data_IF_333538076374
#
_entry.id   IF_333538076374
#
_cell.length_a   1.000
_cell.length_b   1.000
_cell.length_c   1.000
_cell.angle_alpha   90.00
_cell.angle_beta   90.00
_cell.angle_gamma   90.00
#
_symmetry.space_group_name_H-M   'P 1'
#
loop_
_entity.id
_entity.type
_entity.pdbx_description
1 polymer ?
#
# COMPACT_ATOMS: atom_id res chain seq x y z
N UNK A 1 20.01 26.72 -17.09
CA UNK A 1 19.39 26.52 -17.97
C UNK A 1 17.75 25.71 -17.48
N UNK A 2 17.09 26.47 -17.61
CA UNK A 2 15.35 25.93 -17.24
C UNK A 2 14.78 25.31 -18.28
N UNK A 3 14.42 24.30 -17.80
CA UNK A 3 13.23 23.53 -18.92
C UNK A 3 12.21 23.31 -18.38
N UNK A 4 10.87 24.18 -18.65
CA UNK A 4 9.75 23.57 -18.24
C UNK A 4 9.55 22.70 -19.07
N UNK A 5 8.75 21.38 -18.60
CA UNK A 5 7.26 20.59 -19.35
C UNK A 5 6.04 21.37 -19.68
N UNK A 6 5.78 21.58 -20.89
CA UNK A 6 4.72 22.26 -21.24
C UNK A 6 3.35 21.37 -20.59
N UNK A 7 2.10 21.30 -20.15
CA UNK A 7 0.99 20.28 -19.98
C UNK A 7 0.28 21.54 -21.40
N UNK A 8 0.07 20.36 -22.55
CA UNK A 8 -1.29 20.62 -23.03
C UNK A 8 -2.61 20.79 -22.52
N UNK A 9 -3.19 21.82 -22.68
CA UNK A 9 -4.48 21.88 -21.91
C UNK A 9 -5.68 22.14 -23.55
N UNK A 10 -6.65 21.07 -23.30
CA UNK A 10 -7.57 20.70 -24.26
C UNK A 10 -8.60 21.36 -24.29
N UNK A 11 -8.75 22.49 -25.78
CA UNK A 11 -9.56 23.29 -25.62
C UNK A 11 -11.34 22.83 -25.81
N UNK A 12 -11.82 23.86 -24.72
CA UNK A 12 -13.13 23.46 -24.67
C UNK A 12 -13.57 24.39 -25.87
N UNK A 13 -14.23 23.95 -26.88
CA UNK A 13 -15.49 24.67 -27.73
C UNK A 13 -16.48 25.17 -27.29
N UNK A 14 -16.44 25.95 -27.11
CA UNK A 14 -17.31 27.53 -26.88
C UNK A 14 -17.98 27.31 -28.05
N UNK A 15 -19.36 27.25 -28.64
CA UNK A 15 -20.37 27.55 -29.03
C UNK A 15 -21.26 28.65 -28.82
N UNK A 16 -20.67 30.12 -29.74
CA UNK A 16 -21.44 30.91 -29.65
C UNK A 16 -22.61 31.39 -30.65
N UNK A 17 -23.70 31.05 -30.63
CA UNK A 17 -24.65 31.73 -31.63
C UNK A 17 -24.99 32.79 -31.59
N UNK A 18 -24.06 33.12 -33.14
CA UNK A 18 -24.34 34.75 -33.29
C UNK A 18 -26.13 34.83 -33.90
N UNK A 19 -26.98 35.46 -33.40
CA UNK A 19 -27.96 36.17 -34.14
C UNK A 19 -27.50 37.37 -34.84
N UNK A 20 -28.10 36.90 -36.05
CA UNK A 20 -27.34 38.25 -37.62
C UNK A 20 -29.31 38.96 -37.76
N UNK A 21 -29.46 39.72 -36.96
CA UNK A 21 -30.63 40.66 -36.96
C UNK A 21 -30.34 41.55 -38.48
N UNK A 22 -30.70 41.06 -39.58
CA UNK A 22 -30.53 42.01 -40.75
C UNK A 22 -32.46 42.60 -40.65
N UNK A 23 -32.09 44.04 -40.76
CA UNK A 23 -33.28 44.84 -40.82
C UNK A 23 -33.09 45.24 -42.08
N UNK A 24 -33.99 44.40 -43.31
CA UNK A 24 -34.26 45.29 -44.02
C UNK A 24 -35.65 46.28 -44.23
N UNK A 25 -35.33 47.29 -44.23
CA UNK A 25 -36.57 48.26 -44.77
C UNK A 25 -36.70 48.68 -46.11
N UNK A 26 -38.00 48.06 -46.43
CA UNK A 26 -38.01 48.69 -47.96
C UNK A 26 -39.74 48.25 -47.63
N UNK A 27 -40.67 49.40 -49.18
CA UNK A 27 -41.95 50.21 -48.34
C UNK A 27 -42.98 49.11 -49.01
N UNK A 28 -43.78 49.16 -48.27
CA UNK A 28 -45.47 48.19 -48.30
C UNK A 28 -45.81 48.45 -49.46
N UNK A 29 -46.06 47.59 -50.46
CA UNK A 29 -46.78 47.57 -50.97
C UNK A 29 -48.13 46.32 -50.97
N UNK A 30 -49.58 46.99 -50.74
CA UNK A 30 -50.42 45.84 -50.36
C UNK A 30 -51.10 45.49 -51.73
N UNK A 31 -50.91 44.08 -51.10
CA UNK A 31 -51.38 42.57 -51.94
C UNK A 31 -52.59 42.34 -51.28
N UNK A 32 -53.62 41.61 -52.60
CA UNK A 32 -55.06 41.61 -52.71
C UNK A 32 -55.40 40.59 -51.04
N UNK A 33 -56.52 40.36 -50.58
CA UNK A 33 -56.99 39.93 -49.70
C UNK A 33 -57.40 38.49 -50.59
N UNK A 34 -56.95 37.37 -50.59
CA UNK A 34 -58.13 36.13 -51.17
C UNK A 34 -57.39 35.08 -51.47
N UNK A 35 -56.35 34.62 -50.30
CA UNK A 35 -56.11 33.39 -50.73
C UNK A 35 -55.94 32.67 -49.46
N UNK A 36 -57.11 31.89 -48.94
CA UNK A 36 -57.14 30.70 -48.15
C UNK A 36 -55.89 29.44 -48.26
N UNK A 37 -55.20 29.47 -47.40
CA UNK A 37 -53.99 28.62 -47.55
C UNK A 37 -55.09 27.06 -47.28
N UNK A 38 -54.77 26.58 -48.46
CA UNK A 38 -55.26 24.79 -48.80
C UNK A 38 -54.41 24.06 -48.59
N UNK A 39 -53.64 24.64 -47.53
CA UNK A 39 -52.75 23.49 -46.50
C UNK A 39 -52.84 23.37 -44.89
N UNK A 40 -54.08 22.55 -44.78
CA UNK A 40 -54.20 21.97 -43.30
C UNK A 40 -52.77 22.14 -42.58
N UNK A 41 -52.28 21.72 -41.55
CA UNK A 41 -51.33 21.48 -40.78
C UNK A 41 -50.98 20.37 -41.56
N UNK A 42 -49.58 20.08 -41.94
CA UNK A 42 -48.99 18.92 -41.96
C UNK A 42 -49.07 17.79 -40.80
N UNK A 43 -49.60 16.46 -41.30
CA UNK A 43 -49.77 15.89 -40.49
C UNK A 43 -48.49 16.06 -39.33
N UNK A 44 -48.63 15.94 -38.16
CA UNK A 44 -47.53 15.78 -37.00
C UNK A 44 -46.85 14.38 -37.00
N UNK A 45 -45.22 14.47 -37.35
CA UNK A 45 -44.57 13.23 -37.50
C UNK A 45 -45.03 12.51 -36.22
N UNK A 46 -45.51 11.55 -36.49
CA UNK A 46 -45.46 10.12 -35.16
C UNK A 46 -45.00 8.89 -35.69
N UNK A 47 -44.42 8.64 -34.08
CA UNK A 47 -43.55 7.26 -34.03
C UNK A 47 -44.55 6.43 -33.79
N UNK A 48 -44.45 4.76 -34.05
CA UNK A 48 -45.33 3.76 -33.49
C UNK A 48 -44.46 2.88 -32.97
N UNK A 49 -44.84 2.86 -31.50
CA UNK A 49 -43.95 1.93 -30.82
C UNK A 49 -45.09 0.38 -30.59
N UNK A 50 -44.90 -0.64 -30.46
CA UNK A 50 -45.52 -1.89 -29.43
C UNK A 50 -46.73 -1.76 -29.00
N UNK A 51 -47.01 -0.06 -27.81
CA UNK A 51 -47.52 -0.04 -26.99
C UNK A 51 -48.58 1.57 -27.73
N UNK A 52 -48.14 1.79 -28.83
CA UNK A 52 -49.00 3.20 -29.43
C UNK A 52 -48.42 3.88 -30.38
N UNK A 53 -49.20 4.85 -30.95
CA UNK A 53 -48.86 5.78 -31.77
C UNK A 53 -48.51 7.45 -31.14
N UNK A 54 -47.06 8.13 -31.02
CA UNK A 54 -46.82 9.02 -30.28
C UNK A 54 -46.20 10.30 -31.28
N UNK A 55 -46.59 11.43 -31.11
CA UNK A 55 -46.42 12.59 -31.74
C UNK A 55 -44.54 12.63 -31.61
N UNK A 56 -43.44 13.17 -32.41
CA UNK A 56 -42.51 13.74 -32.55
C UNK A 56 -41.85 14.68 -31.50
N UNK A 57 -42.87 15.17 -31.06
CA UNK A 57 -42.92 16.51 -30.13
C UNK A 57 -42.82 15.61 -28.76
N UNK A 58 -43.74 14.30 -28.73
CA UNK A 58 -43.73 13.53 -27.26
C UNK A 58 -42.62 14.05 -26.29
N UNK A 59 -43.06 14.43 -24.80
CA UNK A 59 -41.72 15.22 -24.04
C UNK A 59 -41.45 13.94 -22.77
N UNK A 60 -42.97 13.28 -22.50
CA UNK A 60 -42.92 12.40 -21.80
C UNK A 60 -43.64 11.69 -22.06
N UNK A 61 -43.23 10.22 -21.49
CA UNK A 61 -44.00 8.79 -22.09
C UNK A 61 -43.79 7.72 -21.17
N UNK A 62 -44.97 7.40 -20.37
CA UNK A 62 -44.92 6.04 -19.73
C UNK A 62 -45.79 5.23 -20.60
N UNK A 63 -45.14 3.94 -20.83
CA UNK A 63 -45.24 3.05 -21.71
C UNK A 63 -44.67 1.61 -21.37
N UNK A 64 -44.82 0.46 -21.53
CA UNK A 64 -44.39 -0.68 -21.51
C UNK A 64 -44.45 -1.12 -22.77
N UNK A 65 -43.06 -1.17 -22.85
CA UNK A 65 -42.25 -1.06 -24.30
C UNK A 65 -41.39 -2.48 -24.61
N UNK A 66 -41.16 -2.96 -26.01
CA UNK A 66 -40.52 -4.49 -26.68
C UNK A 66 -39.35 -3.49 -27.00
N UNK A 67 -38.46 -5.11 -27.08
CA UNK A 67 -37.27 -4.66 -27.50
C UNK A 67 -37.29 -3.91 -28.92
N UNK A 68 -38.25 -4.32 -29.63
CA UNK A 68 -38.12 -3.61 -31.08
C UNK A 68 -38.50 -2.42 -31.24
N UNK A 69 -39.27 -1.69 -29.99
CA UNK A 69 -39.32 -0.31 -30.06
C UNK A 69 -38.06 0.43 -29.55
N UNK A 70 -36.86 -0.26 -28.79
CA UNK A 70 -35.93 0.63 -29.02
C UNK A 70 -35.03 1.51 -29.62
N UNK A 71 -35.21 0.87 -31.27
CA UNK A 71 -34.53 1.39 -31.79
C UNK A 71 -35.11 2.30 -32.93
N UNK A 72 -36.85 2.44 -32.17
CA UNK A 72 -37.74 3.98 -32.80
C UNK A 72 -37.75 5.12 -31.61
N UNK A 73 -37.45 4.94 -30.08
CA UNK A 73 -37.15 5.98 -29.16
C UNK A 73 -36.22 6.67 -29.43
N UNK A 74 -35.22 7.05 -30.73
CA UNK A 74 -34.48 8.22 -30.75
C UNK A 74 -35.22 9.01 -31.73
N UNK A 75 -36.41 8.60 -32.30
CA UNK A 75 -37.21 9.56 -33.08
C UNK A 75 -38.07 10.16 -32.21
N UNK A 76 -38.45 9.94 -31.28
CA UNK A 76 -38.79 10.88 -30.38
C UNK A 76 -38.12 11.93 -29.62
N UNK A 77 -38.18 12.83 -30.42
CA UNK A 77 -36.42 13.56 -29.91
C UNK A 77 -36.26 14.67 -29.34
N UNK A 78 -37.66 15.29 -28.69
CA UNK A 78 -38.07 16.41 -27.28
C UNK A 78 -38.61 15.49 -26.28
N UNK A 79 -38.20 14.20 -26.02
CA UNK A 79 -38.59 13.56 -24.68
C UNK A 79 -37.36 13.65 -23.72
N UNK A 80 -37.73 14.30 -22.84
CA UNK A 80 -37.25 14.51 -21.46
C UNK A 80 -37.46 13.40 -20.78
N UNK A 81 -38.34 12.77 -20.30
CA UNK A 81 -38.89 11.99 -19.12
C UNK A 81 -39.63 10.86 -19.75
N UNK A 82 -39.27 9.44 -19.58
CA UNK A 82 -39.65 8.37 -20.14
C UNK A 82 -39.46 7.02 -18.36
N UNK A 83 -40.76 6.79 -18.32
CA UNK A 83 -41.19 5.97 -17.53
C UNK A 83 -41.68 4.15 -18.51
N UNK A 84 -40.44 3.64 -18.68
CA UNK A 84 -40.82 1.96 -18.96
C UNK A 84 -40.61 0.68 -18.01
N UNK A 85 -41.11 1.19 -16.38
CA UNK A 85 -41.81 0.31 -15.43
C UNK A 85 -42.38 -0.92 -16.07
N UNK A 86 -41.93 -2.41 -15.91
CA UNK A 86 -42.90 -3.36 -16.43
C UNK A 86 -42.55 -3.58 -17.64
N UNK A 87 -41.44 -3.22 -18.28
CA UNK A 87 -40.97 -3.88 -19.52
C UNK A 87 -39.86 -5.07 -19.30
N UNK A 88 -40.09 -5.58 -20.23
CA UNK A 88 -39.00 -7.32 -19.65
C UNK A 88 -37.94 -7.15 -21.13
N UNK A 89 -37.71 -5.87 -21.64
CA UNK A 89 -36.55 -5.43 -21.98
C UNK A 89 -35.51 -4.36 -21.88
N UNK A 90 -35.54 -4.49 -19.77
CA UNK A 90 -35.02 -3.63 -19.35
C UNK A 90 -33.30 -3.76 -19.32
N UNK A 91 -32.50 -4.84 -20.13
CA UNK A 91 -31.43 -4.60 -20.56
C UNK A 91 -31.21 -3.38 -21.61
N UNK A 92 -32.07 -3.55 -22.40
CA UNK A 92 -31.75 -2.78 -24.02
C UNK A 92 -32.10 -1.76 -23.51
N UNK A 93 -32.91 -1.17 -22.20
CA UNK A 93 -33.77 -0.11 -21.66
C UNK A 93 -32.62 0.75 -21.19
N UNK A 94 -31.78 -0.06 -20.15
CA UNK A 94 -30.99 0.30 -19.96
C UNK A 94 -29.34 1.28 -20.25
N UNK A 95 -29.32 -0.05 -21.33
CA UNK A 95 -28.56 0.07 -22.79
C UNK A 95 -28.48 1.87 -23.30
N UNK A 96 -29.51 1.74 -23.77
CA UNK A 96 -30.57 2.98 -24.43
C UNK A 96 -29.99 4.12 -23.60
N UNK A 97 -30.67 4.17 -21.98
CA UNK A 97 -30.41 5.19 -21.34
C UNK A 97 -28.86 5.66 -21.13
N UNK A 98 -28.09 4.65 -21.21
CA UNK A 98 -26.78 5.26 -20.88
C UNK A 98 -26.10 6.55 -22.23
N UNK A 99 -26.66 5.88 -23.28
CA UNK A 99 -26.64 7.12 -24.66
C UNK A 99 -27.49 8.04 -24.18
N UNK A 100 -28.82 8.18 -23.40
CA UNK A 100 -29.10 9.42 -23.15
C UNK A 100 -29.03 10.25 -21.67
N UNK A 101 -27.92 10.35 -21.20
CA UNK A 101 -27.74 11.07 -20.27
C UNK A 101 -28.61 11.68 -19.28
N UNK A 102 -29.31 12.85 -20.18
CA UNK A 102 -30.28 14.20 -19.84
C UNK A 102 -31.35 13.30 -19.90
N UNK A 103 -32.18 12.53 -20.42
CA UNK A 103 -33.15 12.31 -20.18
C UNK A 103 -33.31 11.34 -18.54
N UNK A 104 -34.61 11.82 -18.04
CA UNK A 104 -35.07 11.10 -17.00
C UNK A 104 -35.92 9.99 -17.12
N UNK A 105 -35.05 8.92 -16.31
CA UNK A 105 -35.53 7.61 -16.90
C UNK A 105 -35.41 6.59 -16.27
N UNK A 106 -36.98 6.01 -15.88
CA UNK A 106 -37.62 5.27 -15.42
C UNK A 106 -37.58 3.97 -15.40
N UNK A 107 -37.26 2.74 -14.76
CA UNK A 107 -37.42 0.97 -15.31
C UNK A 107 -37.29 -0.09 -14.18
N UNK A 108 -37.69 -0.78 -14.48
CA UNK A 108 -37.60 -2.35 -13.86
C UNK A 108 -37.20 -3.08 -14.07
N UNK A 109 -36.43 -3.65 -13.24
CA UNK A 109 -35.22 -4.86 -13.49
C UNK A 109 -35.65 -5.81 -12.35
N UNK A 110 -35.92 -6.79 -12.90
CA UNK A 110 -36.62 -8.61 -12.45
C UNK A 110 -35.44 -8.98 -12.53
N UNK A 111 -34.90 -9.47 -11.29
CA UNK A 111 -33.86 -10.48 -10.69
C UNK A 111 -34.63 -11.95 -10.43
N UNK A 112 -33.39 -12.66 -10.67
CA UNK A 112 -33.88 -14.06 -10.95
C UNK A 112 -34.82 -14.99 -10.09
N UNK A 113 -34.94 -14.30 -8.62
CA UNK A 113 -35.96 -14.30 -7.68
C UNK A 113 -37.29 -13.99 -8.00
N UNK A 114 -37.48 -13.48 -9.14
CA UNK A 114 -38.93 -12.59 -9.45
C UNK A 114 -38.63 -11.39 -9.14
N UNK A 115 -37.95 -10.87 -7.98
CA UNK A 115 -37.79 -9.40 -7.10
C UNK A 115 -37.40 -8.47 -7.97
N UNK A 116 -38.66 -7.83 -7.98
CA UNK A 116 -38.92 -6.55 -9.03
C UNK A 116 -37.96 -5.59 -8.02
N UNK A 117 -37.02 -4.34 -8.98
CA UNK A 117 -35.88 -3.79 -8.52
C UNK A 117 -36.45 -2.25 -9.48
N UNK A 118 -36.40 -1.00 -8.84
CA UNK A 118 -36.52 0.00 -9.45
C UNK A 118 -35.54 0.63 -9.74
N UNK A 119 -35.02 1.07 -11.19
CA UNK A 119 -33.63 1.43 -11.19
C UNK A 119 -33.17 2.37 -10.81
N UNK A 120 -33.71 2.99 -9.26
CA UNK A 120 -33.18 4.06 -8.54
C UNK A 120 -32.87 3.67 -7.52
N UNK A 121 -32.92 2.86 -6.82
CA UNK A 121 -33.02 1.61 -5.86
C UNK A 121 -31.21 1.63 -5.71
N UNK A 122 -30.83 2.07 -4.28
CA UNK A 122 -29.80 2.52 -3.76
C UNK A 122 -29.48 1.61 -3.04
N UNK A 123 -30.31 0.86 -2.32
CA UNK A 123 -29.91 0.04 -1.00
C UNK A 123 -30.58 -1.46 -1.74
N UNK A 124 -29.94 -2.54 -1.40
CA UNK A 124 -30.53 -3.81 -2.00
C UNK A 124 -30.04 -4.84 -0.75
N UNK A 125 -31.41 -5.52 -0.63
CA UNK A 125 -31.15 -6.82 0.14
C UNK A 125 -31.56 -8.32 -0.58
N UNK A 126 -29.94 -8.54 -0.79
CA UNK A 126 -29.66 -9.91 -1.63
C UNK A 126 -29.05 -11.06 -0.57
N UNK A 127 -29.66 -11.02 0.93
CA UNK A 127 -29.54 -12.02 2.13
C UNK A 127 -29.15 -13.12 1.55
N UNK A 128 -30.57 -13.68 0.78
CA UNK A 128 -30.49 -15.02 0.00
C UNK A 128 -30.14 -15.32 -0.86
N UNK A 129 -29.16 -14.23 -1.51
CA UNK A 129 -28.31 -14.88 -3.06
C UNK A 129 -28.22 -16.17 -2.66
N UNK A 130 -28.23 -17.15 -3.81
CA UNK A 130 -26.80 -18.18 -3.62
C UNK A 130 -25.85 -18.32 -5.07
N UNK A 131 -24.96 -18.97 -4.71
CA UNK A 131 -23.88 -19.14 -6.00
C UNK A 131 -24.56 -19.20 -7.06
N UNK A 132 -25.33 -20.43 -7.08
CA UNK A 132 -26.28 -21.23 -8.31
C UNK A 132 -27.12 -19.44 -9.30
N UNK A 133 -27.75 -18.62 -8.27
CA UNK A 133 -28.27 -17.39 -9.10
C UNK A 133 -27.45 -15.81 -9.28
N UNK A 134 -25.72 -16.29 -9.23
CA UNK A 134 -25.09 -14.95 -8.59
C UNK A 134 -25.11 -14.57 -10.03
N UNK A 135 -24.75 -15.36 -10.83
CA UNK A 135 -24.02 -14.67 -12.45
C UNK A 135 -25.70 -13.91 -13.00
N UNK A 136 -26.41 -14.70 -13.14
CA UNK A 136 -27.92 -14.05 -13.40
C UNK A 136 -27.91 -12.72 -12.86
N UNK A 137 -27.71 -12.56 -11.15
CA UNK A 137 -27.97 -11.56 -10.90
C UNK A 137 -27.19 -10.90 -10.38
N UNK A 138 -26.09 -11.06 -10.91
CA UNK A 138 -24.66 -9.62 -11.48
C UNK A 138 -25.13 -9.44 -12.68
N UNK A 139 -25.32 -9.92 -13.94
CA UNK A 139 -25.79 -9.37 -15.06
C UNK A 139 -27.23 -8.21 -14.90
N UNK A 140 -28.50 -9.00 -13.98
CA UNK A 140 -28.81 -7.96 -14.08
C UNK A 140 -29.11 -6.75 -13.03
N UNK A 141 -27.95 -6.54 -11.76
CA UNK A 141 -27.14 -5.22 -10.78
C UNK A 141 -26.68 -4.50 -11.96
N UNK A 142 -25.94 -4.89 -13.02
CA UNK A 142 -25.28 -3.79 -14.24
C UNK A 142 -25.95 -3.22 -14.67
N UNK A 143 -27.71 -3.46 -14.43
CA UNK A 143 -29.15 -2.20 -15.25
C UNK A 143 -29.26 -1.12 -13.77
N UNK A 144 -28.87 -1.32 -12.95
CA UNK A 144 -29.18 -0.78 -11.86
C UNK A 144 -27.93 0.33 -10.98
N UNK A 145 -28.00 1.36 -11.88
CA UNK A 145 -26.87 2.38 -11.67
C UNK A 145 -26.81 2.98 -10.90
N UNK A 146 -28.17 3.16 -9.72
CA UNK A 146 -28.12 3.96 -8.34
C UNK A 146 -27.45 3.47 -7.38
N UNK A 147 -27.35 1.81 -7.56
CA UNK A 147 -27.08 1.21 -6.37
C UNK A 147 -25.59 1.86 -5.34
N UNK A 148 -25.97 1.81 -4.49
CA UNK A 148 -24.83 2.24 -3.70
C UNK A 148 -24.40 0.96 -2.26
N UNK A 149 -25.06 0.42 -1.75
CA UNK A 149 -24.79 -0.81 -1.26
C UNK A 149 -25.94 -2.23 -1.30
N UNK A 150 -25.42 -3.16 -1.18
CA UNK A 150 -25.66 -4.38 -1.44
C UNK A 150 -25.47 -5.30 0.26
N UNK A 151 -26.48 -5.51 0.90
CA UNK A 151 -26.56 -6.71 1.62
C UNK A 151 -26.56 -7.50 1.27
N UNK A 152 -25.59 -8.70 0.98
CA UNK A 152 -25.60 -10.07 1.01
C UNK A 152 -25.29 -11.24 1.77
N UNK A 153 -25.40 -10.82 3.25
CA UNK A 153 -25.51 -11.04 4.23
C UNK A 153 -24.68 -12.12 4.72
N UNK A 154 -24.64 -12.89 5.50
CA UNK A 154 -23.88 -13.78 6.10
C UNK A 154 -23.93 -15.48 5.65
N UNK A 155 -22.94 -16.04 4.96
CA UNK A 155 -23.09 -17.61 4.19
C UNK A 155 -22.31 -18.59 5.15
N UNK A 156 -22.60 -19.50 5.52
CA UNK A 156 -21.06 -20.25 6.06
C UNK A 156 -20.72 -21.00 4.76
N UNK A 157 -19.71 -22.01 5.66
CA UNK A 157 -19.10 -23.11 4.11
C UNK A 157 -20.50 -23.96 3.65
N UNK A 158 -20.79 -24.09 2.34
CA UNK A 158 -21.58 -24.52 2.15
C UNK A 158 -21.32 -24.53 0.96
N UNK A 159 -22.05 -25.44 0.08
CA UNK A 159 -22.58 -25.44 -1.54
C UNK A 159 -23.35 -23.83 -2.60
N UNK A 160 -24.03 -23.54 -1.47
CA UNK A 160 -24.85 -22.29 -1.77
C UNK A 160 -24.40 -20.98 -1.21
N UNK A 161 -22.81 -21.25 -0.49
CA UNK A 161 -22.09 -19.81 -0.39
C UNK A 161 -21.69 -19.09 -1.47
N UNK A 162 -21.67 -18.13 -1.28
CA UNK A 162 -21.06 -17.12 -2.79
C UNK A 162 -19.43 -17.25 -2.71
N UNK A 163 -19.04 -17.79 -3.79
CA UNK A 163 -17.76 -17.78 -4.07
C UNK A 163 -17.11 -16.62 -4.39
N UNK A 164 -15.74 -16.28 -4.45
CA UNK A 164 -15.10 -15.60 -4.61
C UNK A 164 -14.69 -14.69 -5.81
N UNK A 165 -15.40 -15.50 -6.62
CA UNK A 165 -15.79 -15.28 -8.38
C UNK A 165 -17.14 -14.71 -8.59
N UNK A 166 -18.40 -15.33 -7.45
CA UNK A 166 -19.59 -14.65 -7.49
C UNK A 166 -19.21 -13.12 -6.95
N UNK A 167 -18.53 -12.74 -6.31
CA UNK A 167 -18.65 -11.73 -5.06
C UNK A 167 -17.78 -10.47 -6.25
N UNK A 168 -17.41 -11.03 -6.67
CA UNK A 168 -16.06 -10.21 -8.24
C UNK A 168 -17.04 -9.70 -9.32
N UNK A 169 -17.92 -10.66 -10.04
CA UNK A 169 -19.16 -10.51 -10.43
C UNK A 169 -20.06 -9.02 -10.17
N UNK A 170 -20.68 -9.67 -8.89
CA UNK A 170 -21.38 -8.49 -8.53
C UNK A 170 -20.63 -6.95 -8.16
N UNK A 171 -19.62 -7.26 -7.96
CA UNK A 171 -18.75 -5.74 -7.60
C UNK A 171 -18.90 -4.93 -8.81
N UNK A 172 -17.79 -5.81 -10.01
CA UNK A 172 -17.99 -5.45 -11.88
C UNK A 172 -18.99 -4.88 -12.15
N UNK A 173 -20.53 -5.39 -11.66
CA UNK A 173 -21.68 -5.11 -11.94
C UNK A 173 -21.87 -3.80 -11.23
N UNK A 174 -21.26 -3.65 -10.24
CA UNK A 174 -22.05 -2.43 -9.23
C UNK A 174 -20.57 -1.85 -8.49
N UNK A 175 -19.79 -1.25 -9.21
CA UNK A 175 -18.35 -0.92 -8.91
C UNK A 175 -18.30 0.08 -7.87
N UNK A 176 -19.29 0.61 -7.83
CA UNK A 176 -19.54 2.10 -6.78
C UNK A 176 -20.21 1.46 -5.40
N UNK A 177 -21.29 -0.08 -5.80
CA UNK A 177 -21.62 0.04 -4.39
C UNK A 177 -20.87 -0.87 -3.62
N UNK A 178 -21.18 -0.89 -1.95
CA UNK A 178 -20.42 -1.50 -0.96
C UNK A 178 -21.04 -2.41 -0.78
N UNK A 179 -20.34 -3.73 -1.23
CA UNK A 179 -20.83 -5.12 -0.69
C UNK A 179 -20.27 -5.66 1.03
N UNK A 180 -21.91 -5.95 1.39
CA UNK A 180 -21.65 -6.16 3.07
C UNK A 180 -22.23 -7.74 2.96
N UNK A 181 -20.89 -8.58 3.25
CA UNK A 181 -20.54 -10.02 3.44
C UNK A 181 -20.27 -10.11 4.35
N UNK A 182 -20.86 -11.53 4.91
CA UNK A 182 -19.90 -12.03 6.00
C UNK A 182 -19.69 -13.30 5.82
N UNK A 183 -18.47 -14.05 5.84
CA UNK A 183 -18.29 -15.49 5.53
C UNK A 183 -17.22 -15.80 6.35
N UNK A 184 -16.70 -17.32 6.19
CA UNK A 184 -15.41 -17.58 6.76
C UNK A 184 -14.34 -17.96 6.41
N UNK A 185 -13.42 -17.42 6.93
CA UNK A 185 -11.90 -17.89 6.21
C UNK A 185 -11.40 -17.99 7.20
N UNK A 186 -10.28 -19.42 6.98
CA UNK A 186 -9.70 -19.91 7.55
C UNK A 186 -10.17 -20.10 9.44
N UNK A 187 -11.35 -20.59 9.52
CA UNK A 187 -11.80 -20.30 10.73
C UNK A 187 -12.35 -19.22 11.32
N UNK A 188 -12.25 -18.12 10.90
CA UNK A 188 -12.41 -16.83 11.20
C UNK A 188 -13.81 -15.73 10.75
N UNK A 189 -14.87 -15.71 11.32
CA UNK A 189 -15.67 -14.53 10.19
C UNK A 189 -14.87 -13.50 9.93
N UNK A 190 -15.52 -13.23 8.76
CA UNK A 190 -14.67 -12.36 8.09
C UNK A 190 -15.96 -11.28 7.61
N UNK A 191 -15.98 -9.97 7.56
CA UNK A 191 -16.91 -9.33 6.70
C UNK A 191 -15.57 -8.34 5.86
N UNK A 192 -16.46 -8.07 4.23
CA UNK A 192 -15.91 -7.90 3.46
C UNK A 192 -15.78 -6.16 3.54
N UNK A 193 -15.87 -5.22 4.62
CA UNK A 193 -15.76 -4.30 5.14
C UNK A 193 -14.90 -4.32 6.17
N UNK A 194 -14.62 -5.30 6.46
CA UNK A 194 -13.63 -5.21 7.59
C UNK A 194 -12.19 -4.22 7.10
N UNK A 195 -12.07 -3.32 8.05
CA UNK A 195 -10.49 -2.71 7.99
C UNK A 195 -9.11 -3.03 8.48
N UNK A 196 -9.41 -4.23 8.56
CA UNK A 196 -7.73 -4.99 9.24
C UNK A 196 -8.72 -6.81 9.82
N UNK A 197 -7.53 -7.54 9.06
CA UNK A 197 -7.89 -8.91 9.42
C UNK A 197 -6.63 -9.38 10.21
N UNK A 198 -6.92 -10.08 11.17
CA UNK A 198 -6.25 -10.84 11.91
C UNK A 198 -6.43 -12.56 12.10
N UNK A 199 -4.91 -12.82 11.34
CA UNK A 199 -4.74 -14.57 11.41
C UNK A 199 -3.47 -15.09 12.15
N UNK A 200 -3.23 -14.66 13.29
CA UNK A 200 -2.09 -14.86 14.34
C UNK A 200 -2.59 -16.10 14.71
N UNK A 201 -1.33 -16.63 14.51
CA UNK A 201 -0.92 -18.33 15.08
C UNK A 201 -2.37 -19.01 14.25
N UNK A 202 -2.89 -18.57 13.06
CA UNK A 202 -4.15 -19.78 12.65
C UNK A 202 -3.32 -20.41 11.79
N UNK A 203 -2.82 -22.14 11.56
CA UNK A 203 -2.22 -22.82 10.61
C UNK A 203 -3.15 -22.46 9.11
N UNK A 204 -2.65 -21.99 8.38
CA UNK A 204 -2.95 -21.80 6.70
C UNK A 204 -1.67 -22.91 5.54
N UNK A 205 -2.43 -23.37 5.51
CA UNK A 205 -2.28 -24.70 4.24
C UNK A 205 -1.86 -24.15 3.13
N UNK A 206 -2.33 -23.29 2.44
CA UNK A 206 -2.64 -22.89 1.05
C UNK A 206 -1.60 -21.71 0.58
N UNK A 207 -1.05 -21.27 1.43
CA UNK A 207 -0.07 -20.19 0.82
C UNK A 207 -0.86 -18.80 0.73
N UNK A 208 -2.08 -19.16 1.76
CA UNK A 208 -3.06 -17.68 1.62
C UNK A 208 -3.39 -17.36 0.58
N UNK A 209 -3.49 -18.50 -0.27
CA UNK A 209 -4.48 -18.75 -1.80
C UNK A 209 -6.10 -17.71 -1.61
N UNK A 210 -6.44 -18.45 -0.83
CA UNK A 210 -8.06 -17.89 -1.32
C UNK A 210 -7.84 -16.41 -0.14
N UNK A 211 -7.24 -15.98 0.56
CA UNK A 211 -7.10 -14.53 1.17
C UNK A 211 -6.80 -13.90 -0.08
N UNK A 212 -5.63 -13.86 -1.05
CA UNK A 212 -5.34 -13.59 -2.08
C UNK A 212 -6.16 -13.51 -3.03
N UNK A 213 -7.34 -13.92 -3.01
CA UNK A 213 -8.49 -14.10 -3.83
C UNK A 213 -9.66 -13.06 -3.32
N UNK A 214 -9.63 -12.96 -1.83
CA UNK A 214 -11.06 -12.18 -1.54
C UNK A 214 -9.94 -10.47 -1.15
N UNK A 215 -8.95 -10.64 -0.81
CA UNK A 215 -8.11 -9.08 -0.84
C UNK A 215 -8.82 -8.08 -1.69
N UNK A 216 -8.94 -8.05 -3.44
CA UNK A 216 -9.03 -7.17 -4.09
C UNK A 216 -10.47 -6.71 -4.06
N UNK A 217 -11.51 -7.14 -3.01
CA UNK A 217 -13.23 -7.35 -3.09
C UNK A 217 -12.81 -6.53 -1.16
N UNK A 218 -12.17 -6.44 -0.81
CA UNK A 218 -12.12 -5.59 0.25
C UNK A 218 -11.22 -4.09 0.54
N UNK A 219 -12.12 -3.56 0.25
CA UNK A 219 -11.54 -1.96 -0.36
C UNK A 219 -10.88 -1.20 1.07
N UNK A 220 -11.92 -1.51 2.25
CA UNK A 220 -11.58 -1.05 3.65
C UNK A 220 -10.07 -1.32 4.18
N UNK A 221 -9.45 -2.76 3.70
CA UNK A 221 -8.39 -3.30 4.11
C UNK A 221 -7.80 -2.83 3.96
N UNK A 222 -6.45 -2.21 5.43
CA UNK A 222 -5.29 -1.62 5.31
C UNK A 222 -4.83 -2.13 6.13
N UNK A 223 -5.09 -3.33 6.67
CA UNK A 223 -3.83 -4.17 8.16
C UNK A 223 -3.74 -5.37 7.88
N UNK A 224 -2.98 -6.13 7.43
CA UNK A 224 -3.44 -8.00 7.36
C UNK A 224 -2.67 -8.45 8.28
N UNK A 225 -2.84 -9.23 9.73
CA UNK A 225 -1.68 -9.87 10.36
C UNK A 225 -1.64 -11.01 10.22
N UNK A 226 -0.61 -11.81 9.73
CA UNK A 226 -0.28 -13.26 9.60
C UNK A 226 0.53 -13.73 10.10
N UNK A 227 0.92 -12.97 11.56
CA UNK A 227 2.37 -13.41 12.62
C UNK A 227 1.67 -15.01 12.86
N UNK A 228 2.91 -15.64 12.64
CA UNK A 228 2.89 -17.78 13.02
C UNK A 228 1.32 -18.44 12.41
N UNK A 229 1.46 -17.56 10.59
CA UNK A 229 0.16 -19.40 10.32
C UNK A 229 0.50 -19.74 9.63
N UNK A 230 2.33 -19.67 9.43
CA UNK A 230 2.32 -21.50 8.97
C UNK A 230 2.81 -20.87 7.17
N UNK A 231 2.24 -20.05 6.78
CA UNK A 231 2.54 -19.37 5.46
C UNK A 231 4.03 -19.01 5.32
N UNK A 232 4.35 -19.12 3.71
CA UNK A 232 5.84 -18.71 3.64
C UNK A 232 6.06 -17.34 3.33
N UNK A 233 7.22 -16.61 3.76
CA UNK A 233 7.93 -15.54 3.50
C UNK A 233 7.58 -14.87 2.14
N UNK A 234 8.04 -15.66 1.24
CA UNK A 234 7.76 -15.29 -0.14
C UNK A 234 6.11 -15.28 -0.81
N UNK A 235 5.81 -16.00 0.21
CA UNK A 235 3.88 -15.84 -0.57
C UNK A 235 3.32 -14.69 0.16
N UNK A 236 3.94 -14.20 1.59
CA UNK A 236 3.67 -13.32 2.27
C UNK A 236 3.83 -12.00 2.11
N UNK A 237 4.69 -11.96 1.00
CA UNK A 237 5.49 -10.67 0.51
C UNK A 237 5.32 -10.17 -0.74
N UNK A 238 4.46 -11.52 -1.64
CA UNK A 238 4.05 -11.56 -3.08
C UNK A 238 2.67 -10.81 -2.57
N UNK A 239 1.79 -10.70 -1.50
CA UNK A 239 0.84 -10.60 -1.23
C UNK A 239 0.34 -9.08 -0.80
N UNK A 240 2.09 -8.29 -0.28
CA UNK A 240 2.16 -7.41 0.56
C UNK A 240 2.89 -6.56 -1.16
N UNK A 241 3.35 -7.03 -1.86
CA UNK A 241 3.77 -6.24 -3.22
C UNK A 241 2.06 -6.06 -4.10
N UNK A 242 1.53 -6.88 -4.17
CA UNK A 242 0.02 -6.86 -4.85
C UNK A 242 -1.00 -5.97 -4.49
N UNK A 243 -0.47 -5.76 -2.91
CA UNK A 243 -1.83 -5.27 -2.16
C UNK A 243 -0.93 -3.92 -1.09
N UNK A 244 -0.45 -2.85 -1.80
CA UNK A 244 0.38 -1.95 -1.28
C UNK A 244 -0.23 -0.97 -0.08
N UNK A 245 -1.53 -0.82 -0.73
CA UNK A 245 -2.15 -0.24 0.80
C UNK A 245 -2.67 -0.34 1.89
N UNK A 246 -2.10 -2.12 1.59
CA UNK A 246 -2.39 -3.66 3.26
C UNK A 246 -1.13 -2.99 3.78
N UNK A 247 -1.22 -3.01 5.24
CA UNK A 247 0.05 -3.62 5.99
C UNK A 247 -0.02 -5.08 6.00
N UNK A 248 0.80 -5.10 5.13
CA UNK A 248 1.24 -7.32 5.69
C UNK A 248 1.94 -7.24 6.75
N UNK A 249 1.69 -7.86 7.65
CA UNK A 249 2.88 -7.91 9.21
C UNK A 249 2.72 -9.12 9.33
N UNK A 250 3.71 -10.02 9.35
CA UNK A 250 4.25 -11.26 10.06
C UNK A 250 5.22 -11.43 10.84
N UNK A 251 5.51 -12.65 11.53
CA UNK A 251 6.96 -12.71 11.62
C UNK A 251 8.17 -13.11 10.87
N UNK A 252 9.52 -13.15 10.81
CA UNK A 252 10.17 -13.58 10.70
C UNK A 252 11.61 -13.86 10.99
N UNK A 253 12.09 -15.31 11.60
CA UNK A 253 13.09 -15.89 12.02
C UNK A 253 14.69 -16.33 11.74
N UNK A 254 15.34 -15.53 12.60
CA UNK A 254 16.86 -16.00 11.96
C UNK A 254 17.76 -16.15 13.37
N UNK A 255 19.43 -16.14 13.32
CA UNK A 255 19.84 -16.93 14.25
C UNK A 255 19.40 -18.45 14.77
N UNK A 256 20.27 -18.07 15.96
CA UNK A 256 19.03 -19.81 16.58
C UNK A 256 17.97 -19.71 17.16
N UNK A 257 17.85 -18.50 17.47
CA UNK A 257 16.35 -18.37 18.55
C UNK A 257 15.96 -17.28 18.63
N UNK A 258 16.05 -16.35 17.39
CA UNK A 258 15.38 -15.03 17.24
C UNK A 258 14.63 -14.52 16.60
N UNK A 259 13.62 -13.67 16.55
CA UNK A 259 12.63 -12.75 15.96
C UNK A 259 12.00 -12.04 16.04
N UNK A 260 11.41 -10.86 14.66
CA UNK A 260 10.91 -9.60 14.78
C UNK A 260 9.58 -9.73 13.84
N UNK A 261 9.02 -8.75 14.15
CA UNK A 261 7.86 -8.57 13.16
C UNK A 261 8.39 -7.63 11.96
N UNK A 262 8.12 -7.95 10.76
CA UNK A 262 8.25 -7.13 9.84
C UNK A 262 7.69 -5.59 9.81
N UNK A 263 6.69 -5.30 10.25
CA UNK A 263 6.48 -3.76 10.55
C UNK A 263 7.64 -3.15 11.64
N UNK A 264 8.35 -3.29 12.47
CA UNK A 264 9.44 -3.36 13.82
C UNK A 264 10.20 -2.47 13.14
N UNK A 265 10.17 -1.43 13.22
CA UNK A 265 11.40 -0.10 13.23
C UNK A 265 12.76 -0.19 14.16
N UNK A 266 13.07 -1.11 14.74
CA UNK A 266 14.60 -1.20 15.61
C UNK A 266 14.55 -2.83 15.87
N UNK A 267 15.80 -2.97 15.71
CA UNK A 267 15.96 -4.90 15.82
C UNK A 267 17.27 -4.52 16.42
N UNK A 268 17.46 -4.95 17.63
CA UNK A 268 18.86 -5.87 18.44
C UNK A 268 19.08 -7.00 18.42
N UNK A 269 19.81 -7.38 17.53
CA UNK A 269 20.57 -8.47 17.40
C UNK A 269 22.24 -8.92 17.57
N UNK A 270 22.49 -7.87 18.08
CA UNK A 270 23.65 -8.45 18.81
C UNK A 270 24.04 -10.25 19.26
N UNK A 271 25.14 -10.30 19.42
CA UNK A 271 25.33 -11.72 19.46
C UNK A 271 25.18 -11.76 21.25
N UNK A 272 25.87 -10.41 21.92
CA UNK A 272 25.27 -10.40 23.11
C UNK A 272 24.15 -10.54 23.64
N UNK A 273 23.30 -9.86 22.19
CA UNK A 273 21.66 -9.91 23.02
C UNK A 273 20.33 -10.97 22.31
N UNK A 274 21.08 -11.51 21.55
CA UNK A 274 20.65 -12.79 21.25
C UNK A 274 20.77 -14.14 21.77
N UNK A 275 21.75 -14.15 22.73
CA UNK A 275 22.80 -15.28 23.32
C UNK A 275 22.82 -16.60 22.09
N UNK A 276 23.21 -16.08 20.80
CA UNK A 276 24.11 -16.96 20.10
C UNK A 276 24.22 -16.05 18.77
N UNK A 277 24.78 -16.77 18.05
CA UNK A 277 25.33 -16.30 17.19
C UNK A 277 24.65 -16.12 15.59
N UNK A 278 24.56 -15.12 15.08
CA UNK A 278 23.98 -14.87 14.02
C UNK A 278 24.02 -15.61 12.45
N UNK A 279 24.58 -16.18 11.72
CA UNK A 279 25.11 -16.63 10.62
C UNK A 279 24.73 -16.29 9.20
N UNK A 280 23.24 -15.99 9.60
CA UNK A 280 22.21 -15.19 8.19
C UNK A 280 21.49 -14.70 8.48
N UNK A 281 21.02 -13.27 8.15
CA UNK A 281 20.10 -12.45 8.65
C UNK A 281 19.71 -11.76 7.34
N UNK A 282 19.48 -12.73 5.96
CA UNK A 282 19.07 -12.37 4.72
C UNK A 282 17.24 -12.19 4.80
N UNK A 283 16.59 -13.02 5.93
CA UNK A 283 15.38 -12.86 6.24
C UNK A 283 15.00 -11.44 6.54
N UNK A 284 15.76 -10.61 7.18
CA UNK A 284 15.68 -8.78 7.41
C UNK A 284 15.06 -8.37 6.17
N UNK A 285 15.12 -8.93 4.78
CA UNK A 285 14.85 -8.14 3.92
C UNK A 285 13.27 -7.84 3.65
N UNK A 286 12.34 -8.18 4.31
CA UNK A 286 11.28 -8.78 4.66
C UNK A 286 11.00 -7.24 5.42
N UNK A 287 11.63 -6.62 6.40
CA UNK A 287 12.00 -5.97 7.87
C UNK A 287 11.66 -4.64 7.00
N UNK A 288 11.33 -4.20 6.06
CA UNK A 288 11.48 -2.82 5.17
C UNK A 288 11.58 -1.36 5.87
N UNK A 289 10.42 -0.88 7.45
CA UNK A 289 10.47 -0.62 8.58
C UNK A 289 11.39 0.01 9.24
N UNK A 290 12.22 -1.19 9.28
CA UNK A 290 13.41 -0.72 10.01
C UNK A 290 14.32 0.57 9.82
N UNK A 291 14.66 1.41 11.64
CA UNK A 291 15.35 2.58 11.05
C UNK A 291 16.69 2.63 11.93
N UNK A 292 16.53 1.21 12.93
CA UNK A 292 17.70 0.98 13.69
C UNK A 292 17.85 -0.14 13.95
N UNK A 293 19.63 -0.67 13.76
CA UNK A 293 19.49 -2.26 13.54
C UNK A 293 21.17 -2.18 14.38
N UNK A 294 20.88 -3.14 15.19
CA UNK A 294 22.32 -3.63 15.61
C UNK A 294 22.64 -5.33 15.26
N UNK A 295 23.73 -5.60 14.94
CA UNK A 295 23.71 -6.88 14.13
C UNK A 295 25.56 -7.22 14.77
N UNK A 296 26.11 -6.11 15.96
CA UNK A 296 27.14 -6.44 16.09
C UNK A 296 27.43 -7.64 17.08
N UNK A 297 28.78 -7.72 16.81
CA UNK A 297 29.48 -9.09 17.52
C UNK A 297 29.13 -10.74 16.95
N UNK A 298 28.04 -10.41 15.63
CA UNK A 298 28.07 -11.54 14.85
C UNK A 298 28.93 -11.90 14.31
N UNK A 299 30.57 -12.92 14.80
CA UNK A 299 31.33 -12.55 14.34
C UNK A 299 31.42 -13.39 13.04
N UNK A 300 30.73 -14.35 12.64
CA UNK A 300 30.37 -14.78 11.72
C UNK A 300 29.16 -14.47 10.39
N UNK A 301 29.23 -13.44 10.48
CA UNK A 301 27.68 -12.82 9.55
C UNK A 301 28.63 -11.91 8.82
N UNK A 302 28.49 -12.95 7.25
CA UNK A 302 29.27 -12.31 6.24
C UNK A 302 28.84 -11.37 5.42
N UNK A 303 27.46 -10.94 5.31
CA UNK A 303 26.88 -10.25 4.16
C UNK A 303 25.48 -9.41 4.90
N UNK A 304 24.84 -8.28 4.29
CA UNK A 304 23.83 -7.20 5.28
C UNK A 304 23.38 -7.00 3.71
N UNK A 305 23.47 -7.60 2.58
CA UNK A 305 22.46 -7.54 1.09
C UNK A 305 21.04 -6.99 1.45
N UNK A 306 20.73 -7.89 2.64
CA UNK A 306 18.95 -7.24 3.19
C UNK A 306 18.34 -5.67 3.27
N UNK A 307 19.59 -5.32 4.07
CA UNK A 307 19.46 -3.84 4.08
C UNK A 307 19.19 -2.89 2.90
N UNK A 308 19.70 -3.58 1.50
CA UNK A 308 18.64 -2.76 0.21
C UNK A 308 17.58 -2.25 0.23
N UNK A 309 16.90 -3.13 1.25
CA UNK A 309 15.42 -3.10 1.33
C UNK A 309 15.00 -2.46 2.61
N UNK A 310 15.87 -1.55 3.10
CA UNK A 310 15.35 -0.85 4.50
C UNK A 310 15.94 0.57 4.02
N UNK A 311 15.11 1.69 3.44
CA UNK A 311 15.39 3.08 2.77
C UNK A 311 15.07 3.46 3.85
N UNK A 312 14.96 3.47 5.35
CA UNK A 312 14.33 4.45 5.88
C UNK A 312 15.49 4.31 7.29
N UNK A 313 16.46 3.20 6.91
CA UNK A 313 17.64 3.12 8.34
C UNK A 313 18.08 3.98 8.57
N UNK A 314 18.33 4.38 9.61
CA UNK A 314 19.01 5.57 10.35
C UNK A 314 20.58 5.30 10.95
N UNK A 315 20.22 3.98 11.19
CA UNK A 315 20.84 3.40 12.41
C UNK A 315 21.74 2.21 12.08
N UNK A 316 22.69 1.72 12.10
CA UNK A 316 23.89 0.71 11.74
C UNK A 316 24.91 0.28 12.48
N UNK A 317 24.32 -0.56 13.32
CA UNK A 317 25.73 -1.25 13.87
C UNK A 317 26.03 -3.02 13.16
N UNK A 318 27.42 -2.72 12.79
CA UNK A 318 27.65 -4.44 12.44
C UNK A 318 29.19 -4.65 12.56
N UNK A 319 29.82 -3.48 13.54
CA UNK A 319 30.96 -4.10 14.93
C UNK A 319 31.00 -5.34 14.93
N UNK A 320 32.38 -6.04 14.88
CA UNK A 320 32.92 -7.30 14.99
C UNK A 320 31.86 -8.48 14.24
N UNK A 321 32.00 -8.33 12.97
CA UNK A 321 31.00 -8.86 11.77
C UNK A 321 32.06 -9.48 10.97
N UNK A 322 31.95 -10.50 10.40
CA UNK A 322 32.44 -11.15 8.65
C UNK A 322 32.62 -10.06 7.35
N UNK A 323 31.23 -9.15 7.68
CA UNK A 323 31.20 -8.25 6.68
C UNK A 323 32.50 -7.78 5.85
N UNK A 324 32.31 -7.82 4.84
CA UNK A 324 33.45 -7.17 3.70
C UNK A 324 33.19 -6.14 3.05
N UNK A 325 31.21 -6.43 2.30
CA UNK A 325 31.10 -5.45 1.11
C UNK A 325 30.08 -4.78 2.05
N UNK A 326 30.21 -3.52 1.64
CA UNK A 326 29.06 -2.46 2.28
C UNK A 326 27.78 -1.74 0.99
N UNK A 327 28.23 -2.28 0.33
CA UNK A 327 27.70 -1.77 -1.23
C UNK A 327 26.01 -1.29 -1.10
N UNK A 328 25.05 -2.61 -0.08
CA UNK A 328 23.66 -2.19 0.49
C UNK A 328 23.46 -1.16 0.51
N UNK A 329 24.46 -0.28 1.54
CA UNK A 329 24.31 0.70 2.35
C UNK A 329 24.15 2.46 0.77
N UNK A 330 24.02 2.03 -0.18
CA UNK A 330 23.97 3.07 -1.34
C UNK A 330 22.25 3.23 -1.26
N UNK A 331 21.74 2.09 -0.76
CA UNK A 331 20.27 2.26 -0.48
C UNK A 331 19.62 2.67 0.57
N UNK A 332 20.36 3.30 1.56
CA UNK A 332 20.21 3.77 2.74
C UNK A 332 20.46 5.51 3.01
N UNK A 333 19.10 6.22 1.89
CA UNK A 333 20.01 7.49 2.17
C UNK A 333 19.70 7.91 3.57
N UNK A 334 18.63 7.70 4.03
CA UNK A 334 18.45 8.44 5.64
C UNK A 334 19.75 7.72 7.13
N UNK A 335 21.37 6.95 6.51
CA UNK A 335 21.97 6.47 7.53
C UNK A 335 22.45 8.19 7.90
N UNK A 336 22.69 8.11 9.88
CA UNK A 336 22.85 8.95 10.54
C UNK A 336 24.39 8.47 11.21
N UNK A 337 23.99 7.10 11.57
CA UNK A 337 25.27 6.69 12.34
C UNK A 337 25.63 5.08 12.01
N UNK A 338 26.74 4.98 11.76
CA UNK A 338 27.50 3.62 11.28
C UNK A 338 28.84 3.29 11.88
N UNK A 339 28.71 1.76 12.48
CA UNK A 339 29.29 1.53 13.01
C UNK A 339 30.00 -0.12 12.14
N UNK A 340 31.33 0.03 11.79
CA UNK A 340 32.01 -0.84 10.87
C UNK A 340 33.19 -1.43 12.00
N UNK A 341 33.23 -0.75 12.84
CA UNK A 341 34.48 -1.10 13.78
C UNK A 341 34.84 -2.71 13.78
N UNK A 342 36.30 -2.99 14.05
CA UNK A 342 36.95 -4.37 13.84
C UNK A 342 35.78 -5.69 12.85
N UNK A 343 36.08 -4.69 11.79
CA UNK A 343 35.30 -5.60 10.47
C UNK A 343 36.74 -5.85 9.48
N UNK A 344 36.42 -6.73 8.48
CA UNK A 344 37.53 -7.10 7.26
C UNK A 344 37.23 -5.68 6.17
N UNK A 345 36.09 -5.19 6.20
CA UNK A 345 35.98 -4.06 4.94
C UNK A 345 37.14 -3.36 4.48
N UNK A 346 36.74 -3.26 3.34
CA UNK A 346 38.18 -2.76 2.88
C UNK A 346 37.73 -1.60 1.91
N UNK A 347 36.86 -1.03 1.45
CA UNK A 347 36.49 -0.12 0.29
C UNK A 347 34.99 0.32 0.75
N UNK A 348 35.18 1.76 1.51
CA UNK A 348 33.96 2.59 1.90
C UNK A 348 33.68 3.72 0.81
N UNK A 349 34.08 3.52 -0.65
CA UNK A 349 33.27 4.04 -1.44
C UNK A 349 31.86 4.38 -1.04
N UNK A 350 30.83 3.58 -1.50
CA UNK A 350 29.66 3.27 -0.97
C UNK A 350 28.99 4.32 -0.01
N UNK A 351 29.87 4.89 0.87
CA UNK A 351 29.52 5.87 1.92
C UNK A 351 29.38 7.77 1.05
N UNK A 352 30.01 7.11 -0.34
CA UNK A 352 30.38 8.93 -0.73
C UNK A 352 28.73 9.71 -1.05
N UNK A 353 27.75 9.26 -0.93
CA UNK A 353 26.80 9.57 -1.20
C UNK A 353 25.95 9.87 0.46
N UNK A 354 26.44 9.33 1.35
CA UNK A 354 25.85 9.47 2.70
C UNK A 354 25.48 10.52 3.70
N UNK A 355 25.11 12.07 2.84
CA UNK A 355 25.44 13.10 2.77
C UNK A 355 24.94 13.39 4.26
N UNK A 356 23.46 12.68 4.91
CA UNK A 356 23.11 12.40 6.19
C UNK A 356 24.15 12.01 7.69
N UNK A 357 25.32 11.73 7.27
CA UNK A 357 25.99 10.85 8.06
C UNK A 357 26.89 11.57 9.21
N UNK A 358 26.33 11.54 10.36
CA UNK A 358 26.82 12.41 11.68
C UNK A 358 28.22 11.51 12.17
N UNK A 359 27.90 10.08 12.41
CA UNK A 359 28.88 9.21 13.27
C UNK A 359 29.37 8.00 12.24
N UNK A 360 30.89 8.08 12.26
CA UNK A 360 31.25 6.90 11.39
C UNK A 360 32.37 6.56 12.29
N UNK A 361 32.20 5.10 12.48
CA UNK A 361 33.16 4.19 13.57
C UNK A 361 33.81 3.44 12.19
N UNK A 362 35.41 3.46 11.80
CA UNK A 362 36.12 2.36 11.24
C UNK A 362 37.05 1.78 12.25
N UNK A 363 37.33 2.45 13.42
CA UNK A 363 38.34 1.93 14.29
C UNK A 363 38.77 0.19 14.03
N UNK A 364 39.66 -0.28 14.09
CA UNK A 364 40.54 -1.52 13.53
C UNK A 364 39.86 -2.58 12.78
N UNK A 365 39.44 -1.69 11.33
CA UNK A 365 39.54 -2.32 10.13
C UNK A 365 40.67 -2.09 9.42
N UNK A 366 42.12 -3.43 9.30
CA UNK A 366 42.95 -3.19 8.93
C UNK A 366 42.84 -3.27 7.20
N UNK A 367 42.10 -3.25 6.45
CA UNK A 367 42.00 -3.45 5.30
C UNK A 367 41.29 -1.97 4.61
N UNK A 368 41.15 -1.12 5.61
CA UNK A 368 41.06 0.34 5.02
C UNK A 368 41.91 1.10 5.35
N UNK A 369 42.33 1.87 3.65
CA UNK A 369 43.18 2.63 3.88
C UNK A 369 43.22 3.96 2.74
N UNK A 370 42.21 4.74 2.12
CA UNK A 370 41.54 5.07 1.46
C UNK A 370 40.40 5.68 2.22
N UNK A 371 40.61 6.63 2.95
CA UNK A 371 39.02 7.72 3.31
C UNK A 371 38.72 8.75 2.70
N UNK A 372 39.05 9.16 1.21
CA UNK A 372 38.73 9.99 0.31
C UNK A 372 37.51 10.21 0.20
N UNK A 373 36.35 8.49 0.58
CA UNK A 373 35.26 8.76 -0.44
C UNK A 373 34.53 9.53 1.05
N UNK A 374 35.07 9.71 2.04
CA UNK A 374 34.33 10.65 3.11
C UNK A 374 34.49 12.40 3.06
N UNK A 375 35.41 12.86 2.48
CA UNK A 375 35.56 14.37 1.83
C UNK A 375 34.23 14.91 1.69
N UNK A 376 33.22 14.74 0.69
CA UNK A 376 32.06 15.02 0.66
C UNK A 376 31.09 14.99 1.85
N UNK A 377 31.13 14.64 2.81
CA UNK A 377 30.64 14.15 4.35
C UNK A 377 30.45 15.31 5.30
N UNK A 378 29.86 16.68 4.79
CA UNK A 378 30.41 18.03 5.39
C UNK A 378 29.24 17.57 6.91
N UNK A 379 28.45 16.68 6.83
CA UNK A 379 27.77 16.32 8.14
C UNK A 379 28.14 15.86 9.10
N UNK A 380 29.51 14.96 8.68
CA UNK A 380 30.45 14.14 9.77
C UNK A 380 30.74 15.32 11.04
N UNK A 381 30.06 15.07 12.03
CA UNK A 381 31.07 15.25 13.16
C UNK A 381 31.59 14.09 13.97
N UNK A 382 31.92 12.91 13.56
CA UNK A 382 32.59 12.10 14.41
C UNK A 382 33.15 11.12 13.58
N UNK A 383 34.38 11.24 13.56
CA UNK A 383 35.03 10.00 12.51
C UNK A 383 36.27 9.23 13.50
N UNK A 384 35.80 8.11 13.83
CA UNK A 384 36.74 6.82 14.66
C UNK A 384 37.98 5.97 13.38
N UNK A 385 39.20 5.83 13.43
CA UNK A 385 40.18 5.43 12.57
C UNK A 385 41.10 4.62 13.54
N UNK A 386 41.21 5.29 14.86
CA UNK A 386 42.58 4.09 15.55
C UNK A 386 42.32 2.35 15.77
N UNK A 387 42.83 1.61 16.41
CA UNK A 387 43.27 0.17 16.50
C UNK A 387 43.71 -0.17 14.92
N UNK A 388 45.00 0.38 14.84
CA UNK A 388 45.56 0.11 13.90
C UNK A 388 44.48 0.25 12.45
N UNK A 389 43.89 1.21 12.22
CA UNK A 389 43.32 0.74 11.10
C UNK A 389 44.71 1.98 10.24
N UNK A 390 45.06 1.16 8.71
CA UNK A 390 45.58 1.72 8.72
C UNK A 390 45.90 2.98 7.22
N UNK A 391 44.83 4.29 7.81
CA UNK A 391 44.88 4.79 6.97
C UNK A 391 46.15 6.17 6.80
N UNK A 392 46.39 6.97 6.01
CA UNK A 392 47.66 7.58 6.01
C UNK A 392 47.39 8.87 6.20
N UNK A 393 48.31 9.69 6.97
CA UNK A 393 48.57 10.58 8.03
C UNK A 393 48.10 12.05 7.17
N UNK A 394 48.39 11.74 5.41
CA UNK A 394 48.33 12.99 4.48
C UNK A 394 46.27 12.76 4.17
N UNK A 395 45.77 11.60 4.10
CA UNK A 395 44.38 11.33 3.73
C UNK A 395 43.60 12.14 5.26
N UNK A 396 44.18 11.66 6.26
CA UNK A 396 43.37 12.20 7.75
C UNK A 396 43.52 13.97 7.56
N UNK A 397 44.70 14.26 7.24
CA UNK A 397 44.45 15.53 7.02
C UNK A 397 43.98 16.40 6.03
N UNK A 398 43.88 15.97 4.55
CA UNK A 398 43.02 15.81 4.34
C UNK A 398 41.35 16.22 4.53
N UNK A 399 40.96 14.75 5.38
CA UNK A 399 39.55 14.75 5.74
C UNK A 399 39.47 16.31 6.74
N UNK A 400 40.34 16.23 7.32
CA UNK A 400 40.07 17.92 8.44
C UNK A 400 40.24 19.42 7.56
N UNK A 401 40.83 19.21 6.82
CA UNK A 401 40.41 20.35 5.90
C UNK A 401 39.12 20.55 5.36
N UNK A 402 38.83 18.99 4.58
CA UNK A 402 37.21 19.00 3.79
C UNK A 402 36.54 18.76 4.88
N UNK A 403 36.79 18.66 5.78
CA UNK A 403 35.46 18.69 6.82
C UNK A 403 35.86 19.37 8.33
N UNK A 404 35.93 20.22 8.68
CA UNK A 404 36.72 21.01 9.60
C UNK A 404 36.14 21.06 11.18
N UNK A 405 34.73 20.66 10.98
CA UNK A 405 33.50 20.40 12.61
C UNK A 405 33.84 19.33 12.42
N UNK A 406 34.60 18.14 12.08
CA UNK A 406 33.99 16.58 12.36
C UNK A 406 35.56 16.48 13.17
N UNK A 407 35.39 15.61 14.26
CA UNK A 407 36.07 15.39 15.67
C UNK A 407 36.96 14.26 14.99
N UNK A 408 38.20 14.28 14.41
CA UNK A 408 38.68 12.81 14.16
C UNK A 408 39.72 11.92 15.23
N UNK A 409 39.24 10.83 15.37
CA UNK A 409 40.02 10.16 16.63
C UNK A 409 41.34 9.08 15.55
N UNK A 410 42.29 9.31 15.20
CA UNK A 410 42.84 8.60 15.51
C UNK A 410 44.17 7.38 16.06
N UNK A 411 43.90 7.50 17.58
CA UNK A 411 45.09 7.21 18.48
C UNK A 411 44.21 6.10 19.54
N UNK A 412 42.86 5.85 19.47
CA UNK A 412 42.15 5.12 20.25
C UNK A 412 42.90 3.50 20.19
N UNK A 413 42.94 3.21 21.37
CA UNK A 413 42.82 1.90 21.23
C UNK A 413 41.83 1.12 21.98
N UNK A 414 41.00 1.47 21.72
CA UNK A 414 39.71 1.08 22.51
C UNK A 414 38.22 1.29 21.23
N UNK A 415 37.88 0.81 20.31
CA UNK A 415 37.08 0.81 19.06
C UNK A 415 35.43 1.68 19.97
N UNK A 416 35.45 1.52 21.37
CA UNK A 416 34.13 2.15 21.88
C UNK A 416 34.48 3.22 22.26
N UNK A 417 35.83 3.06 23.26
CA UNK A 417 36.27 4.05 23.73
C UNK A 417 36.78 5.39 23.14
N UNK A 418 37.42 6.20 23.98
CA UNK A 418 37.79 6.70 23.36
C UNK A 418 37.04 8.29 22.92
N UNK A 419 35.23 8.47 24.26
CA UNK A 419 35.00 8.95 23.65
C UNK A 419 33.78 8.91 22.36
N UNK A 420 33.71 7.70 21.97
CA UNK A 420 33.06 7.13 20.78
C UNK A 420 32.00 6.90 21.52
N UNK A 421 31.34 6.18 22.37
CA UNK A 421 30.27 5.57 23.05
C UNK A 421 30.24 6.69 24.17
N UNK A 422 30.89 6.81 25.13
CA UNK A 422 31.29 6.90 26.57
C UNK A 422 32.13 7.50 26.55
N UNK A 423 32.09 8.83 27.90
CA UNK A 423 33.20 9.75 28.08
C UNK A 423 33.91 9.36 29.57
N UNK A 424 33.31 8.13 30.07
CA UNK A 424 33.72 7.77 31.44
C UNK A 424 33.01 6.71 32.21
N UNK A 425 33.92 5.92 33.39
CA UNK A 425 32.79 4.85 34.04
C UNK A 425 33.23 5.27 35.25
N UNK A 426 32.44 4.73 36.30
CA UNK A 426 32.42 5.13 37.64
C UNK A 426 32.37 3.41 38.41
N UNK A 427 33.34 2.89 38.71
CA UNK A 427 33.48 2.02 39.08
C UNK A 427 32.99 1.60 40.49
N UNK A 428 32.68 2.55 40.88
CA UNK A 428 32.24 2.59 42.19
C UNK A 428 30.76 2.30 42.37
N UNK A 429 30.28 3.55 41.62
CA UNK A 429 28.69 3.38 41.18
C UNK A 429 28.95 2.58 39.66
N UNK A 430 28.49 1.61 39.17
CA UNK A 430 28.96 1.03 38.29
C UNK A 430 27.76 1.73 37.16
N UNK A 431 28.41 3.32 36.36
CA UNK A 431 27.90 3.60 35.64
C UNK A 431 28.88 4.57 34.20
N UNK A 432 28.05 4.32 33.65
CA UNK A 432 28.63 4.53 32.00
C UNK A 432 28.46 6.52 31.80
N UNK A 433 28.80 7.26 31.86
CA UNK A 433 29.04 8.61 31.14
C UNK A 433 28.34 8.70 29.54
N UNK A 434 27.81 8.29 28.88
CA UNK A 434 27.24 8.64 27.63
C UNK A 434 27.59 9.51 26.83
N UNK A 435 28.29 9.52 25.56
CA UNK A 435 28.03 10.80 24.37
C UNK A 435 26.27 11.33 24.45
N UNK A 436 26.35 12.28 24.44
CA UNK A 436 24.67 12.67 24.43
C UNK A 436 24.16 11.98 22.83
N UNK A 437 25.09 12.29 21.83
CA UNK A 437 23.99 11.14 20.58
C UNK A 437 24.02 9.91 21.19
N UNK A 438 24.64 9.64 21.61
CA UNK A 438 24.81 8.28 21.96
C UNK A 438 24.08 7.82 22.80
N UNK A 439 23.26 8.49 23.90
CA UNK A 439 22.24 8.17 24.74
C UNK A 439 21.42 8.21 24.15
N UNK A 440 20.90 9.55 23.45
CA UNK A 440 19.57 9.51 22.57
C UNK A 440 19.23 8.19 21.96
N UNK A 441 20.46 7.86 21.09
CA UNK A 441 20.57 6.30 20.10
C UNK A 441 20.30 5.09 21.09
N UNK A 442 20.86 5.02 22.27
CA UNK A 442 20.44 3.94 23.56
C UNK A 442 18.83 4.26 23.24
N UNK A 443 18.00 5.40 24.21
CA UNK A 443 16.61 5.17 24.09
C UNK A 443 16.03 4.84 22.87
N UNK A 444 16.50 5.26 21.53
CA UNK A 444 15.80 5.04 20.48
C UNK A 444 15.69 3.26 19.98
N UNK A 445 17.34 2.84 20.32
CA UNK A 445 17.14 1.71 20.19
C UNK A 445 16.98 0.41 21.33
N UNK A 446 16.24 1.27 22.73
CA UNK A 446 15.20 0.87 23.83
C UNK A 446 16.86 -0.15 24.64
N UNK A 447 17.89 0.20 24.60
CA UNK A 447 19.37 -0.12 25.31
C UNK A 447 19.33 -0.11 26.26
N UNK A 448 19.00 -0.54 27.88
CA UNK A 448 19.17 -0.73 29.55
C UNK A 448 20.85 -0.93 29.59
N UNK A 449 21.81 0.28 29.27
CA UNK A 449 22.87 -0.65 30.12
C UNK A 449 23.92 -0.12 31.30
N UNK A 450 22.49 0.06 32.39
CA UNK A 450 23.07 0.19 33.83
C UNK A 450 23.80 -1.25 34.23
N UNK A 451 22.61 -2.40 33.38
CA UNK A 451 23.41 -3.42 34.10
C UNK A 451 23.39 -4.02 32.42
N UNK A 452 25.37 -4.62 32.66
CA UNK A 452 25.17 -5.68 31.54
C UNK A 452 24.29 -6.87 31.49
N UNK A 453 23.63 -6.94 32.18
CA UNK A 453 22.54 -8.23 32.42
C UNK A 453 21.21 -7.68 31.46
N UNK A 454 21.37 -7.18 30.79
CA UNK A 454 20.07 -6.40 29.61
C UNK A 454 19.63 -7.26 28.87
N UNK A 455 20.75 -8.50 28.24
CA UNK A 455 20.91 -9.42 27.37
C UNK A 455 19.39 -9.83 27.44
N UNK A 456 18.35 -10.21 28.20
CA UNK A 456 16.70 -10.92 28.89
C UNK A 456 16.26 -10.02 28.33
N UNK A 457 16.27 -8.75 28.38
CA UNK A 457 14.95 -7.49 28.43
C UNK A 457 15.46 -6.71 26.95
N UNK A 458 15.46 -7.52 25.81
CA UNK A 458 15.08 -6.98 24.36
C UNK A 458 13.94 -6.81 24.18
N UNK A 459 13.14 -5.34 24.68
CA UNK A 459 11.73 -5.12 24.78
C UNK A 459 11.20 -5.49 22.86
N UNK A 460 11.93 -5.64 21.95
CA UNK A 460 11.65 -6.46 20.80
C UNK A 460 11.58 -7.58 20.03
N UNK A 461 11.99 -8.75 21.41
CA UNK A 461 11.85 -9.84 21.52
C UNK A 461 10.26 -10.01 22.05
N UNK A 462 9.69 -11.02 21.46
CA UNK A 462 8.06 -11.12 21.39
C UNK A 462 8.54 -12.52 22.84
N UNK A 463 8.25 -11.89 24.38
CA UNK A 463 8.21 -12.84 25.30
C UNK A 463 7.70 -14.51 25.15
N UNK A 464 6.73 -14.48 24.57
CA UNK A 464 5.51 -15.32 24.16
C UNK A 464 5.94 -15.65 22.80
N UNK A 465 6.87 -16.81 22.55
CA UNK A 465 6.71 -18.11 21.20
C UNK A 465 5.27 -18.58 21.56
N UNK A 466 4.72 -18.59 20.49
CA UNK A 466 3.74 -19.65 20.11
C UNK A 466 3.61 -20.56 20.23
N UNK A 467 2.99 -22.01 20.65
CA UNK A 467 3.35 -22.96 20.79
C UNK A 467 3.87 -23.97 20.10
N UNK A 468 3.85 -23.83 18.65
CA UNK A 468 4.18 -24.58 17.76
C UNK A 468 6.12 -24.07 17.88
N UNK A 469 6.58 -22.97 17.92
CA UNK A 469 7.63 -22.57 17.94
C UNK A 469 8.50 -22.77 19.32
N UNK A 470 8.02 -23.54 20.40
CA UNK A 470 8.38 -23.21 21.72
C UNK A 470 9.54 -24.28 21.99
N UNK A 471 9.94 -25.62 20.77
CA UNK A 471 11.22 -26.60 20.68
C UNK A 471 11.80 -26.12 19.98
N UNK A 472 11.45 -24.85 18.92
CA UNK A 472 12.31 -24.81 17.61
C UNK A 472 13.68 -23.75 17.95
N UNK A 473 13.30 -23.01 19.23
CA UNK A 473 13.59 -21.65 18.98
C UNK A 473 14.42 -21.14 20.42
N UNK A 474 14.38 -22.50 21.45
CA UNK A 474 14.69 -22.37 22.77
C UNK A 474 14.19 -21.50 23.57
N UNK A 475 14.33 -21.95 25.06
CA UNK A 475 14.02 -20.94 26.47
C UNK A 475 14.36 -19.46 26.56
N UNK A 476 15.43 -19.36 26.12
CA UNK A 476 16.24 -18.30 26.33
C UNK A 476 16.20 -16.92 25.59
N UNK A 477 14.86 -17.04 24.73
CA UNK A 477 14.47 -16.20 23.88
C UNK A 477 12.69 -15.91 24.28
N UNK A 478 12.68 -16.61 24.75
CA UNK A 478 10.85 -16.46 25.51
C UNK A 478 11.13 -16.71 26.37
N UNK A 479 11.90 -17.24 27.49
CA UNK A 479 11.60 -18.25 28.74
C UNK A 479 12.28 -18.18 29.93
N UNK A 480 12.69 -16.74 30.61
CA UNK A 480 13.56 -16.43 31.79
C UNK A 480 12.62 -16.36 32.48
#
# INVERSE_FOLDING_TARGET
>A
MRSRSRLKAIPAIIYTALLVLVCISGPFHEAPSDVKPLIGPAPAAEVTLSCGTYPVETTELTAVIQSEDISKLDSLSYLTRADFSGSSCWKEIAEWGQAHPLLELKYTVTLPDGTVLDNSAAELDLSSLSHAAAAETAEALSCLPAVTHINLGAHGTGSDALTASDLRAIHEACPNAELDYRFTLYGHEINLNDSALDFRGTEISDEAAALAEVLPLMTRCSYLDMDNTGVSNEALAKIREQFPNIDVVWRVWFGTNYSVRTDTERILASKPTVGGMIYDASVLQYCTKVKYLDLGHNDELPSIDFVRNMPELEVLIIAMTAVRDISPLESCPKLEYLELNSTNIADISPLKNSTGLHHLNIAGCPNIKDISPLYGLTELERLWIGCDTPVPDKQVSAMKAAVPGCTINTTTDDPHGGAWRYTGYDPEIPKYYWVPRYELLRNQLGYNYQEYSFYWLDPLCDKEAPAQFKGRYGKEVYGK
#
